data_IF_771751060519
#
_entry.id   IF_771751060519
#
_cell.length_a   1.000
_cell.length_b   1.000
_cell.length_c   1.000
_cell.angle_alpha   90.00
_cell.angle_beta   90.00
_cell.angle_gamma   90.00
#
_symmetry.space_group_name_H-M   'P 1'
#
loop_
_entity.id
_entity.type
_entity.pdbx_description
1 polymer ?
#
# COMPACT_ATOMS: atom_id res chain seq x y z
N UNK A 1 6.90 -3.00 0.15
CA UNK A 1 6.01 -1.84 1.00
C UNK A 1 5.90 -2.24 2.18
N UNK A 2 4.94 -2.84 2.25
CA UNK A 2 4.02 -3.16 3.87
C UNK A 2 5.68 -3.48 4.56
N UNK A 3 6.12 -4.15 4.37
CA UNK A 3 7.53 -4.87 5.17
C UNK A 3 8.16 -4.29 5.59
N UNK A 4 9.13 -3.19 3.93
CA UNK A 4 10.37 -2.10 4.12
C UNK A 4 9.23 -1.63 5.23
N UNK A 5 8.04 -0.58 5.14
CA UNK A 5 7.82 0.46 5.94
C UNK A 5 7.56 0.07 7.66
N UNK A 6 7.10 -0.89 7.65
CA UNK A 6 7.12 -2.05 8.92
C UNK A 6 8.40 -2.24 9.73
N UNK A 7 9.29 -3.14 9.02
CA UNK A 7 10.14 -3.73 9.91
C UNK A 7 11.61 -3.34 9.38
N UNK A 8 11.59 -2.29 8.36
CA UNK A 8 12.68 -1.85 8.03
C UNK A 8 12.92 -0.18 8.50
N UNK A 9 11.66 0.21 8.38
CA UNK A 9 11.66 1.48 8.97
C UNK A 9 10.68 2.24 10.05
N UNK A 10 10.14 1.04 10.75
CA UNK A 10 9.33 1.06 12.05
C UNK A 10 8.18 1.65 12.42
N UNK A 11 7.62 1.78 10.94
CA UNK A 11 5.94 2.67 10.93
C UNK A 11 5.23 1.82 11.64
N UNK A 12 4.40 2.21 12.26
CA UNK A 12 3.37 1.39 13.00
C UNK A 12 2.90 0.14 11.92
N UNK A 13 2.10 -0.44 12.61
CA UNK A 13 1.64 -1.70 11.28
C UNK A 13 0.72 -1.35 10.41
N UNK A 14 -0.58 -0.97 11.57
CA UNK A 14 -1.87 -0.27 10.68
C UNK A 14 -1.19 0.50 9.51
N UNK A 15 -0.76 1.64 10.06
CA UNK A 15 -0.41 2.93 9.86
C UNK A 15 0.72 2.63 7.90
N UNK A 16 1.47 1.30 8.03
CA UNK A 16 2.47 1.04 7.09
C UNK A 16 1.01 0.17 5.85
N UNK A 17 0.18 -0.04 6.24
CA UNK A 17 -0.88 -1.26 5.36
C UNK A 17 -1.58 -0.16 4.64
N UNK A 18 -2.18 1.01 5.81
CA UNK A 18 -3.01 2.10 5.35
C UNK A 18 -2.06 3.04 4.33
N UNK A 19 -1.44 2.97 4.39
CA UNK A 19 -0.29 3.77 3.39
C UNK A 19 -0.62 4.09 2.07
N UNK A 20 -0.33 4.69 1.46
CA UNK A 20 -0.73 4.73 -0.08
C UNK A 20 0.18 4.00 -0.65
N UNK A 21 -0.36 3.37 -2.13
CA UNK A 21 0.42 2.27 -2.78
C UNK A 21 0.69 2.45 -4.12
N UNK A 22 1.68 1.86 -5.11
CA UNK A 22 1.94 1.98 -6.34
C UNK A 22 1.91 0.34 -6.66
N UNK A 23 1.74 0.45 -8.08
CA UNK A 23 1.94 -0.99 -8.79
C UNK A 23 2.55 -0.18 -10.02
N UNK A 24 3.70 -0.93 -10.46
CA UNK A 24 4.46 -1.25 -11.61
C UNK A 24 4.43 -2.73 -12.05
N UNK A 25 3.86 -2.32 -13.58
CA UNK A 25 3.83 -3.85 -14.71
C UNK A 25 1.48 -3.79 -14.86
N UNK A 26 1.82 -5.17 -15.66
CA UNK A 26 0.36 -5.29 -16.00
C UNK A 26 -0.21 -5.87 -14.29
N UNK A 27 -1.49 -5.63 -14.44
CA UNK A 27 -2.35 -5.79 -13.54
C UNK A 27 -3.93 -7.30 -13.88
N UNK A 28 -4.32 -8.02 -13.83
CA UNK A 28 -5.07 -8.91 -14.32
C UNK A 28 -5.64 -8.02 -15.29
N UNK A 29 -6.09 -8.84 -16.85
CA UNK A 29 -6.90 -8.33 -17.96
C UNK A 29 -6.22 -6.81 -18.35
N UNK A 30 -4.69 -6.24 -17.81
CA UNK A 30 -3.96 -5.45 -18.27
C UNK A 30 -3.26 -5.60 -19.40
N UNK A 31 -3.30 -5.03 -20.67
CA UNK A 31 -1.69 -5.37 -21.81
C UNK A 31 -1.31 -4.57 -21.08
N UNK A 32 -1.44 -3.59 -20.96
CA UNK A 32 -0.14 -2.18 -20.58
C UNK A 32 0.60 -2.34 -19.10
N UNK A 33 2.00 -1.71 -19.94
CA UNK A 33 2.65 -2.12 -18.38
C UNK A 33 2.88 -0.16 -18.29
N UNK A 34 2.17 0.12 -17.21
CA UNK A 34 2.51 1.60 -16.37
C UNK A 34 2.46 1.17 -14.75
N UNK A 35 2.94 2.81 -14.69
CA UNK A 35 2.99 2.99 -12.83
C UNK A 35 1.67 3.28 -12.80
N UNK A 36 0.68 2.73 -11.83
CA UNK A 36 -0.67 3.13 -11.32
C UNK A 36 0.35 3.52 -9.79
N UNK A 37 -0.84 4.86 -9.23
CA UNK A 37 -0.59 4.98 -7.31
C UNK A 37 -1.69 5.87 -7.47
N UNK A 38 -2.07 5.39 -6.22
CA UNK A 38 -3.50 5.96 -5.32
C UNK A 38 -3.19 7.49 -5.75
N UNK A 39 -4.56 8.34 -5.42
CA UNK A 39 -4.33 9.36 -5.44
C UNK A 39 -3.74 10.20 -4.21
N UNK A 40 -3.64 9.44 -3.37
CA UNK A 40 -3.06 9.92 -1.52
C UNK A 40 -1.48 10.10 -1.76
N UNK A 41 -0.75 9.82 -3.04
CA UNK A 41 0.42 10.53 -2.63
C UNK A 41 0.54 11.87 -3.07
N UNK A 42 1.44 12.68 -2.48
CA UNK A 42 1.77 14.27 -3.09
C UNK A 42 1.99 14.41 -4.82
N UNK A 43 1.44 15.13 -4.54
CA UNK A 43 0.97 15.45 -6.21
C UNK A 43 2.46 16.10 -6.78
N UNK A 44 3.65 16.57 -5.66
CA UNK A 44 5.01 16.85 -5.96
C UNK A 44 5.54 15.21 -6.20
N UNK A 45 5.24 14.33 -5.53
CA UNK A 45 6.05 13.01 -5.78
C UNK A 45 5.18 12.47 -7.33
N UNK A 46 3.83 12.35 -7.46
CA UNK A 46 3.60 11.85 -8.94
C UNK A 46 4.21 13.03 -9.98
N UNK A 47 4.36 14.41 -9.75
CA UNK A 47 5.20 15.08 -11.14
C UNK A 47 6.54 14.88 -10.87
N UNK A 48 7.03 14.56 -10.06
CA UNK A 48 8.75 14.21 -9.97
C UNK A 48 8.78 12.72 -11.09
N UNK A 49 7.98 11.78 -10.67
CA UNK A 49 7.77 10.36 -11.35
C UNK A 49 7.77 10.53 -12.95
N UNK A 50 6.53 11.84 -13.36
CA UNK A 50 6.26 11.57 -14.85
C UNK A 50 7.18 12.55 -15.30
N UNK A 51 8.01 13.38 -14.31
CA UNK A 51 9.07 14.08 -15.12
C UNK A 51 10.40 13.49 -15.38
N UNK A 52 10.69 12.47 -14.25
CA UNK A 52 11.68 11.19 -14.87
C UNK A 52 11.10 10.30 -15.79
N UNK A 53 10.12 10.24 -16.20
CA UNK A 53 9.53 9.83 -17.80
C UNK A 53 8.69 8.45 -17.53
N UNK A 54 8.38 8.24 -15.97
CA UNK A 54 7.39 7.49 -16.26
C UNK A 54 5.91 7.74 -16.87
N UNK A 55 5.35 6.64 -17.25
CA UNK A 55 3.42 6.26 -17.52
C UNK A 55 2.88 6.25 -16.31
N UNK A 56 2.77 7.14 -15.93
CA UNK A 56 1.70 7.37 -14.55
C UNK A 56 0.48 7.29 -14.84
N UNK A 57 -0.12 6.64 -14.34
CA UNK A 57 -1.77 6.93 -14.04
C UNK A 57 -2.25 6.83 -12.38
N UNK A 58 -2.89 7.93 -11.81
CA UNK A 58 -3.29 8.46 -10.70
C UNK A 58 -4.41 7.59 -10.34
N UNK A 59 -4.52 6.92 -9.61
CA UNK A 59 -6.27 5.68 -9.68
C UNK A 59 -7.33 6.85 -8.59
N UNK A 60 -8.78 6.83 -9.23
CA UNK A 60 -9.42 8.33 -8.43
C UNK A 60 -9.70 7.52 -7.28
N UNK A 61 -9.67 6.41 -6.98
CA UNK A 61 -10.08 6.17 -5.51
C UNK A 61 -9.09 5.88 -4.27
N UNK A 62 -9.12 6.22 -3.40
CA UNK A 62 -8.26 7.12 -2.16
C UNK A 62 -7.41 5.52 -1.76
N UNK A 63 -8.46 4.48 -1.53
CA UNK A 63 -8.42 2.89 -1.22
C UNK A 63 -8.67 1.87 -2.51
N UNK A 64 -7.85 2.10 -3.66
CA UNK A 64 -7.94 1.34 -4.56
C UNK A 64 -7.75 -0.22 -4.48
N UNK A 65 -9.36 -1.31 -4.94
CA UNK A 65 -9.34 -2.76 -4.38
C UNK A 65 -8.05 -2.97 -5.77
N UNK A 66 -7.60 -2.42 -6.67
CA UNK A 66 -6.83 -2.48 -7.48
C UNK A 66 -5.12 -2.64 -7.30
N UNK A 67 -5.16 -2.07 -5.44
CA UNK A 67 -4.00 -1.98 -5.01
C UNK A 67 -3.77 -3.75 -4.07
N UNK A 68 -4.43 -3.87 -4.15
CA UNK A 68 -4.32 -5.47 -3.43
C UNK A 68 -5.12 -5.63 -1.74
N UNK A 69 -5.44 -6.53 -1.46
CA UNK A 69 -5.70 -6.69 0.36
C UNK A 69 -5.04 -7.37 1.15
N UNK A 70 -4.43 -6.07 1.74
CA UNK A 70 -3.25 -6.75 3.13
C UNK A 70 -3.59 -6.94 4.60
N UNK A 71 -2.80 -7.91 4.98
CA UNK A 71 -3.27 -8.27 7.20
C UNK A 71 -1.97 -8.52 7.06
N UNK A 72 -1.57 -8.30 8.43
CA UNK A 72 -0.73 -8.61 8.95
C UNK A 72 -0.70 -9.05 10.87
N UNK A 73 0.03 -9.79 11.13
CA UNK A 73 -0.03 -10.24 12.74
C UNK A 73 1.36 -10.34 13.04
N UNK A 74 2.16 -9.54 14.23
CA UNK A 74 2.74 -9.39 14.52
C UNK A 74 3.65 -10.26 16.13
N UNK A 75 4.21 -11.11 16.46
CA UNK A 75 4.48 -11.58 17.40
C UNK A 75 5.59 -10.62 17.59
N UNK A 76 5.76 -9.91 18.77
CA UNK A 76 6.58 -9.03 19.78
C UNK A 76 7.74 -10.12 20.21
N UNK A 77 9.05 -9.83 20.95
CA UNK A 77 9.84 -10.50 21.62
C UNK A 77 9.16 -10.43 23.12
N UNK A 78 8.69 -9.75 23.14
CA UNK A 78 7.75 -10.07 24.60
C UNK A 78 7.00 -11.05 24.72
N UNK A 79 6.00 -11.35 23.77
CA UNK A 79 4.91 -11.79 23.86
C UNK A 79 3.59 -10.87 23.56
N UNK A 80 3.86 -9.66 23.60
CA UNK A 80 2.83 -8.97 22.94
C UNK A 80 2.06 -9.48 20.95
N UNK A 81 1.06 -9.48 20.66
CA UNK A 81 0.68 -9.56 19.85
C UNK A 81 -0.17 -7.88 18.85
N UNK A 82 0.64 -7.85 17.62
CA UNK A 82 -0.33 -6.49 16.86
C UNK A 82 -0.74 -7.82 15.76
N UNK A 83 -1.97 -7.03 15.45
CA UNK A 83 -3.25 -7.40 14.51
C UNK A 83 -3.36 -6.06 13.61
N UNK A 84 -2.97 -6.09 12.13
CA UNK A 84 -3.89 -5.44 11.42
C UNK A 84 -4.48 -5.29 10.35
N UNK A 85 -5.35 -4.92 9.92
CA UNK A 85 -6.27 -5.26 8.72
C UNK A 85 -5.89 -4.21 7.67
N UNK A 86 -7.01 -4.20 6.06
CA UNK A 86 -6.26 -3.01 5.29
C UNK A 86 -7.26 -2.62 5.09
N UNK A 87 -7.61 -1.19 5.12
CA UNK A 87 -9.00 -0.24 4.47
C UNK A 87 -9.69 -0.57 3.13
N UNK A 88 -8.68 -1.54 2.27
CA UNK A 88 -9.36 -1.17 1.36
C UNK A 88 -10.22 -2.98 1.12
N UNK A 89 -10.33 -3.57 2.18
CA UNK A 89 -11.08 -4.51 2.21
C UNK A 89 -12.19 -4.35 3.18
N UNK A 90 -12.84 -5.39 3.26
CA UNK A 90 -13.79 -5.89 4.31
C UNK A 90 -13.61 -6.26 5.33
N UNK A 91 -12.38 -6.72 5.29
CA UNK A 91 -11.74 -7.95 6.47
C UNK A 91 -11.99 -6.76 7.70
N UNK A 92 -11.10 -7.65 9.04
CA UNK A 92 -10.46 -6.89 10.33
C UNK A 92 -9.83 -7.55 11.20
N UNK A 93 -9.19 -7.33 12.18
CA UNK A 93 -8.19 -7.43 12.88
C UNK A 93 -8.55 -7.28 14.43
N UNK A 94 -9.23 -8.45 15.29
CA UNK A 94 -9.44 -8.25 16.65
C UNK A 94 -8.41 -10.00 17.35
N UNK A 95 -8.57 -9.27 18.93
CA UNK A 95 -7.72 -9.80 19.77
C UNK A 95 -8.67 -10.85 20.67
N UNK A 96 -7.94 -11.48 21.81
CA UNK A 96 -8.91 -12.44 22.62
C UNK A 96 -8.65 -11.60 24.21
#
# INVERSE_FOLDING_TARGET
MVFTRHVVYGQPLGTAIAAPRWLLGRTWGSVQTNLRLENRFDDEVVSALKSAGHDVEVLPEAFSDTMGHAGAVVLHPKGSVEGAHDPRADGGADGV
#
